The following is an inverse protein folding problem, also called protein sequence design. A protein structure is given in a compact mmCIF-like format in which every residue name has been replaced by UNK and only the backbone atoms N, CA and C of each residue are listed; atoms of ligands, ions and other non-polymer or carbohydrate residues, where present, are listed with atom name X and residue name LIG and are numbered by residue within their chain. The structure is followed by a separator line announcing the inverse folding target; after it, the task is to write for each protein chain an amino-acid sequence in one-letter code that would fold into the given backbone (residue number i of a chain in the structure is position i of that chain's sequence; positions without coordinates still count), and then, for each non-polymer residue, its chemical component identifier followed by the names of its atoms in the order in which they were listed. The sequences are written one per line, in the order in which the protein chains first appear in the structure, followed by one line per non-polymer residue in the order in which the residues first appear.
data_IF_840840200841
#
_entry.id   IF_840840200841
#
_cell.length_a   1.000
_cell.length_b   1.000
_cell.length_c   1.000
_cell.angle_alpha   90.00
_cell.angle_beta   90.00
_cell.angle_gamma   90.00
#
_symmetry.space_group_name_H-M   'P 1'
#
loop_
_entity.id
_entity.type
_entity.pdbx_description
1 polymer ?
#
# COMPACT_ATOMS: atom_id res chain seq x y z
N UNK A 1 12.04 6.15 -1.76
CA UNK A 1 11.42 6.38 -0.72
C UNK A 1 9.80 6.61 -0.95
N UNK A 2 9.60 6.29 0.03
CA UNK A 2 7.45 6.78 -0.51
C UNK A 2 7.19 7.66 -1.71
N UNK A 3 8.00 8.52 -1.83
CA UNK A 3 7.58 9.83 -2.47
C UNK A 3 7.70 9.07 -3.99
N UNK A 4 8.73 8.20 -4.26
CA UNK A 4 8.75 7.94 -5.18
C UNK A 4 8.26 6.78 -5.92
N UNK A 5 7.45 5.84 -4.97
CA UNK A 5 6.75 4.93 -5.26
C UNK A 5 5.43 5.91 -5.84
N UNK A 6 5.00 6.89 -5.03
CA UNK A 6 3.74 7.34 -5.08
C UNK A 6 3.87 8.60 -6.68
N UNK A 7 5.32 8.92 -7.22
CA UNK A 7 4.90 9.60 -8.25
C UNK A 7 4.79 8.16 -9.47
N UNK A 8 5.03 7.40 -9.29
CA UNK A 8 4.75 6.25 -10.21
C UNK A 8 3.72 5.72 -10.52
N UNK A 9 2.89 5.55 -9.23
CA UNK A 9 1.56 5.20 -8.64
C UNK A 9 0.96 6.32 -9.68
N UNK A 10 0.91 7.80 -9.39
CA UNK A 10 0.60 8.63 -9.98
C UNK A 10 0.41 8.85 -11.73
N UNK A 11 1.35 8.28 -12.14
CA UNK A 11 1.57 8.41 -13.42
C UNK A 11 1.01 6.84 -14.66
N UNK A 12 0.16 6.50 -13.11
CA UNK A 12 -0.86 4.95 -14.25
C UNK A 12 0.03 3.93 -14.23
N UNK A 13 1.10 3.75 -13.13
CA UNK A 13 2.60 2.81 -13.43
C UNK A 13 2.50 1.90 -12.01
N UNK A 14 1.27 1.32 -11.40
CA UNK A 14 1.37 0.67 -10.33
C UNK A 14 2.46 -0.60 -10.23
N UNK A 15 2.49 -1.40 -11.19
CA UNK A 15 3.52 -2.29 -11.35
C UNK A 15 4.86 -1.58 -11.12
N UNK A 16 5.38 -0.48 -11.71
CA UNK A 16 6.29 -0.22 -11.42
C UNK A 16 6.83 0.28 -9.58
N UNK A 17 5.31 1.31 -9.76
CA UNK A 17 5.52 1.46 -8.02
C UNK A 17 5.61 0.40 -6.75
N UNK A 18 5.17 -0.54 -7.66
CA UNK A 18 4.84 -1.86 -6.72
C UNK A 18 6.26 -1.97 -6.59
N UNK A 19 7.23 -1.79 -7.52
CA UNK A 19 8.57 -2.87 -7.45
C UNK A 19 10.00 -1.99 -7.19
N UNK A 20 9.71 -0.52 -6.91
CA UNK A 20 10.14 0.41 -6.65
C UNK A 20 9.96 0.14 -4.86
N UNK A 21 8.74 0.60 -4.73
CA UNK A 21 8.40 -0.04 -2.83
C UNK A 21 9.08 -1.11 -2.30
N UNK A 22 8.83 -1.95 -3.05
CA UNK A 22 9.39 -3.64 -2.47
C UNK A 22 10.91 -3.31 -2.30
N UNK A 23 11.94 -2.55 -3.06
CA UNK A 23 12.92 -2.28 -2.93
C UNK A 23 13.04 -1.34 -1.63
N UNK A 24 12.50 -0.36 -1.03
CA UNK A 24 11.93 0.64 -0.35
C UNK A 24 12.07 0.50 0.84
N UNK A 25 11.47 -0.74 0.72
CA UNK A 25 10.32 -1.58 2.36
C UNK A 25 11.98 -1.93 2.79
N UNK A 26 12.66 -2.91 2.54
CA UNK A 26 13.49 -3.92 3.20
C UNK A 26 14.45 -2.57 3.32
N UNK A 27 14.98 -1.29 2.75
CA UNK A 27 16.03 -0.22 3.57
C UNK A 27 15.18 0.41 4.40
N UNK A 28 13.58 0.67 4.71
CA UNK A 28 13.00 1.73 5.55
C UNK A 28 13.63 1.39 6.87
N UNK A 29 13.84 2.46 7.35
CA UNK A 29 14.40 3.19 9.15
C UNK A 29 13.24 3.61 9.15
N UNK A 30 12.63 3.47 10.46
CA UNK A 30 11.29 3.73 11.38
C UNK A 30 10.38 3.21 11.07
N UNK A 31 9.20 3.39 11.90
CA UNK A 31 7.83 2.93 11.84
C UNK A 31 7.26 4.05 10.32
N UNK A 32 7.22 5.12 11.00
CA UNK A 32 6.76 6.39 10.13
C UNK A 32 6.92 5.85 8.49
N UNK A 33 8.37 6.05 8.29
CA UNK A 33 8.35 5.44 6.82
C UNK A 33 8.27 4.29 6.33
N UNK A 34 8.39 3.32 7.24
CA UNK A 34 7.91 1.95 7.00
C UNK A 34 6.55 1.84 6.41
N UNK A 35 5.30 2.44 7.60
CA UNK A 35 3.78 2.25 7.28
C UNK A 35 3.59 3.11 6.01
N UNK A 36 4.34 4.16 5.36
CA UNK A 36 3.84 5.03 4.41
C UNK A 36 4.24 4.31 3.22
N UNK A 37 5.04 3.09 3.21
CA UNK A 37 5.60 2.26 2.23
C UNK A 37 4.57 1.51 2.01
N UNK A 38 4.30 0.87 3.13
CA UNK A 38 2.84 -0.32 3.13
C UNK A 38 1.37 0.57 2.68
N UNK A 39 1.58 1.45 2.72
CA UNK A 39 -0.41 2.34 2.00
C UNK A 39 0.12 2.26 0.47
N UNK A 40 1.18 2.72 0.16
CA UNK A 40 1.57 2.75 -1.21
C UNK A 40 1.89 1.28 -2.18
N UNK A 41 2.39 0.38 -1.15
CA UNK A 41 2.54 -1.06 -1.87
C UNK A 41 0.95 -1.49 -1.82
N UNK A 42 0.12 -1.24 -1.41
CA UNK A 42 -1.37 -1.71 -0.83
C UNK A 42 -2.38 -0.97 -2.47
N UNK A 43 -2.14 0.20 -2.09
CA UNK A 43 -2.67 1.21 -3.66
C UNK A 43 -2.21 0.67 -4.61
N UNK A 44 -0.75 0.16 -4.69
CA UNK A 44 -0.45 -0.36 -5.91
C UNK A 44 -0.88 -1.73 -6.31
N UNK A 45 -1.12 -2.41 -5.00
CA UNK A 45 -1.45 -4.19 -5.40
C UNK A 45 -2.77 -3.90 -5.82
N UNK A 46 -3.92 -3.36 -5.13
CA UNK A 46 -5.15 -2.96 -5.41
C UNK A 46 -5.77 -2.37 -7.08
N UNK A 47 -4.43 -1.43 -7.39
CA UNK A 47 -4.83 -0.97 -8.53
C UNK A 47 -4.50 -2.18 -9.66
N UNK A 48 -3.58 -2.81 -9.32
CA UNK A 48 -3.55 -4.38 -9.91
C UNK A 48 -4.69 -5.62 -10.28
N UNK A 49 -5.38 -5.49 -9.59
CA UNK A 49 -6.57 -6.03 -9.19
C UNK A 49 -5.99 -7.15 -7.84
N UNK A 50 -5.01 -7.09 -7.24
CA UNK A 50 -4.89 -7.90 -6.58
C UNK A 50 -4.78 -7.66 -5.01
N UNK A 51 -6.42 -8.05 -5.13
CA UNK A 51 -7.28 -7.78 -3.59
C UNK A 51 -6.40 -8.20 -2.38
N UNK A 52 -6.43 -9.45 -2.31
CA UNK A 52 -6.15 -10.23 -1.52
C UNK A 52 -4.60 -9.74 -0.58
N UNK A 53 -3.42 -9.80 -1.60
CA UNK A 53 -2.14 -8.99 -1.54
C UNK A 53 -2.52 -7.74 -0.55
N UNK A 54 -3.68 -6.77 -1.41
CA UNK A 54 -3.86 -5.80 -0.85
C UNK A 54 -4.04 -5.36 0.59
N UNK A 55 -4.95 -6.46 0.75
CA UNK A 55 -5.83 -6.48 2.39
C UNK A 55 -4.40 -6.55 3.41
N UNK A 56 -3.74 -7.92 2.76
CA UNK A 56 -2.82 -8.14 3.96
C UNK A 56 -2.08 -6.75 4.28
N UNK A 57 -1.45 -5.50 3.16
CA UNK A 57 -0.78 -4.88 3.53
C UNK A 57 -1.49 -3.59 4.82
N UNK A 58 -3.27 -3.49 4.42
CA UNK A 58 -3.83 -2.68 4.81
C UNK A 58 -4.06 -2.97 6.19
N UNK A 59 -3.89 -4.28 6.47
CA UNK A 59 -4.46 -5.29 7.82
C UNK A 59 -3.02 -4.46 8.86
N UNK A 60 -1.52 -4.56 8.09
CA UNK A 60 -0.39 -4.41 8.75
C UNK A 60 -0.46 -2.79 9.23
N UNK A 61 -0.58 -1.99 8.00
CA UNK A 61 -1.15 -0.57 8.32
C UNK A 61 -1.95 -0.17 9.94
N UNK A 62 -2.86 -0.97 9.78
CA UNK A 62 -3.86 -0.32 10.70
C UNK A 62 -3.41 -0.75 12.28
N UNK A 63 -2.44 -2.50 11.94
CA UNK A 63 -2.21 -3.07 12.80
C UNK A 63 -1.20 -1.90 13.72
N UNK A 64 -0.46 -1.26 13.44
CA UNK A 64 0.16 -0.27 13.41
C UNK A 64 0.06 0.98 13.78
N UNK A 65 -1.41 1.32 12.83
CA UNK A 65 -2.05 3.15 13.50
C UNK A 65 -3.35 3.05 12.73
N UNK A 66 -4.12 2.85 13.60
CA UNK A 66 -5.42 2.48 13.12
C UNK A 66 -6.19 3.67 12.57
N UNK A 67 -5.88 4.98 12.46
CA UNK A 67 -6.50 5.99 11.73
C UNK A 67 -5.04 6.47 10.96
N UNK A 68 -4.35 5.83 10.61
CA UNK A 68 -3.15 6.72 9.26
C UNK A 68 -3.89 6.05 8.32
N UNK A 69 -4.03 7.84 7.71
CA UNK A 69 -4.65 8.28 6.25
C UNK A 69 -5.96 7.52 6.34
N UNK A 70 -6.26 6.86 4.95
CA UNK A 70 -7.60 6.36 4.48
C UNK A 70 -7.46 4.92 4.39
N UNK A 71 -6.34 4.52 5.52
CA UNK A 71 -6.19 3.05 5.17
C UNK A 71 -7.54 2.14 5.77
N UNK A 72 -8.34 2.21 6.52
CA UNK A 72 -9.06 1.82 7.08
C UNK A 72 -10.55 1.53 6.07
N UNK A 73 -10.47 2.48 5.51
CA UNK A 73 -11.47 2.63 4.40
C UNK A 73 -11.35 2.00 2.67
N UNK A 74 -9.88 2.11 2.45
CA UNK A 74 -9.70 1.34 1.79
C UNK A 74 -9.56 -0.04 1.67
N UNK A 75 -9.26 -0.69 3.36
CA UNK A 75 -9.31 -2.15 3.72
C UNK A 75 -11.06 -2.60 3.18
N UNK A 76 -12.00 -1.35 3.55
CA UNK A 76 -13.41 -2.05 3.82
C UNK A 76 -13.49 -2.03 2.25
N UNK A 77 -13.15 -1.33 1.27
CA UNK A 77 -13.42 -0.94 -0.40
C UNK A 77 -12.83 -2.53 -0.74
N UNK A 78 -11.69 -2.92 -0.56
CA UNK A 78 -10.79 -3.91 -1.25
C UNK A 78 -11.95 -5.44 -0.43
N UNK A 79 -11.93 -5.71 0.94
CA UNK A 79 -12.58 -6.40 1.39
C UNK A 79 -13.92 -6.74 0.63
N UNK A 80 -14.83 -5.65 0.48
CA UNK A 80 -15.79 -6.08 -0.51
C UNK A 80 -15.49 -6.51 -1.84
N UNK A 81 -14.93 -6.29 -2.49
CA UNK A 81 -14.19 -6.87 -3.63
C UNK A 81 -13.87 -8.03 -3.76
N UNK A 82 -13.31 -8.04 -3.10
CA UNK A 82 -12.72 -10.10 -2.61
C UNK A 82 -14.15 -11.16 -2.23
N UNK A 83 -15.25 -10.22 -2.01
CA UNK A 83 -16.26 -11.07 -1.82
C UNK A 83 -17.47 -10.81 -2.28
N UNK A 84 -17.07 -9.94 -3.27
CA UNK A 84 -18.15 -9.87 -4.75
C UNK A 84 -17.69 -10.60 -5.64
#
# INVERSE_FOLDING_TARGET
SEALGEVFFDQGRPAVAEAVLRGVENGAEGDAEKIGVLYWLGRALDAQGRHADAISYYQRIIAVDVSFRDAGDRLSQVSGDVKG
#
